data_IF_958092682619
#
_entry.id   IF_958092682619
#
_cell.length_a   1.000
_cell.length_b   1.000
_cell.length_c   1.000
_cell.angle_alpha   90.00
_cell.angle_beta   90.00
_cell.angle_gamma   90.00
#
_symmetry.space_group_name_H-M   'P 1'
#
loop_
_entity.id
_entity.type
_entity.pdbx_description
1 polymer ?
#
# COMPACT_ATOMS: atom_id res chain seq x y z
N UNK A 1 -1.44 -27.62 -9.61
CA UNK A 1 -1.36 -26.84 -8.96
C UNK A 1 -0.38 -26.24 -9.18
N UNK A 2 1.10 -26.95 -8.58
CA UNK A 2 2.66 -26.51 -9.25
C UNK A 2 2.58 -25.52 -10.11
N UNK A 3 2.73 -25.93 -11.31
CA UNK A 3 2.66 -24.88 -12.47
C UNK A 3 1.71 -23.59 -12.28
N UNK A 4 0.51 -23.89 -11.70
CA UNK A 4 -0.12 -22.37 -11.23
C UNK A 4 0.90 -21.69 -9.81
N UNK A 5 1.22 -21.98 -9.44
CA UNK A 5 2.23 -21.84 -8.00
C UNK A 5 3.18 -20.78 -9.17
N UNK A 6 3.95 -20.89 -9.49
CA UNK A 6 4.77 -20.77 -10.30
C UNK A 6 4.50 -19.40 -10.97
N UNK A 7 3.09 -19.84 -12.15
CA UNK A 7 2.70 -18.65 -12.47
C UNK A 7 2.12 -17.09 -11.86
N UNK A 8 1.76 -17.75 -10.80
CA UNK A 8 1.85 -16.63 -9.72
C UNK A 8 2.29 -16.08 -9.43
N UNK A 9 3.58 -16.83 -8.94
CA UNK A 9 5.19 -16.16 -8.68
C UNK A 9 5.39 -15.08 -9.62
N UNK A 10 5.71 -15.16 -11.41
CA UNK A 10 5.70 -14.54 -12.14
C UNK A 10 5.07 -13.01 -12.36
N UNK A 11 3.57 -13.73 -11.81
CA UNK A 11 2.53 -12.13 -11.86
C UNK A 11 3.21 -11.53 -11.06
N UNK A 12 3.33 -11.92 -9.38
CA UNK A 12 3.71 -11.00 -8.60
C UNK A 12 5.00 -10.09 -9.13
N UNK A 13 5.70 -10.86 -9.35
CA UNK A 13 7.00 -10.32 -9.81
C UNK A 13 6.63 -9.25 -10.96
N UNK A 14 6.17 -9.52 -11.88
CA UNK A 14 5.63 -8.48 -12.78
C UNK A 14 5.57 -7.38 -12.11
N UNK A 15 4.10 -7.47 -11.44
CA UNK A 15 3.47 -6.03 -10.07
C UNK A 15 4.66 -5.38 -9.67
N UNK A 16 5.40 -6.55 -9.34
CA UNK A 16 6.06 -5.47 -8.13
C UNK A 16 7.48 -4.80 -8.94
N UNK A 17 7.90 -4.71 -10.41
CA UNK A 17 8.59 -4.05 -11.17
C UNK A 17 7.95 -3.00 -11.37
N UNK A 18 6.65 -3.04 -12.06
CA UNK A 18 5.65 -1.99 -12.39
C UNK A 18 5.60 -1.03 -11.25
N UNK A 19 5.27 -1.52 -9.67
CA UNK A 19 5.09 -0.59 -8.78
C UNK A 19 6.46 -0.25 -8.27
N UNK A 20 7.74 -0.67 -8.32
CA UNK A 20 9.58 -0.24 -7.68
C UNK A 20 9.33 1.25 -9.15
N UNK A 21 9.34 0.59 -10.51
CA UNK A 21 9.51 1.98 -11.26
C UNK A 21 8.76 3.35 -11.45
N UNK A 22 7.57 2.98 -10.68
CA UNK A 22 6.69 3.91 -10.38
C UNK A 22 6.41 4.59 -9.10
N UNK A 23 7.15 4.19 -8.32
CA UNK A 23 7.17 4.44 -6.92
C UNK A 23 7.66 5.86 -6.68
N UNK A 24 8.33 6.75 -7.46
CA UNK A 24 8.45 7.85 -6.85
C UNK A 24 7.65 8.54 -7.85
N UNK A 25 7.16 8.24 -8.95
CA UNK A 25 5.96 9.28 -9.82
C UNK A 25 4.97 9.17 -8.67
N UNK A 26 4.68 7.81 -7.84
CA UNK A 26 3.15 7.92 -7.57
C UNK A 26 3.54 8.57 -5.81
N UNK A 27 4.51 8.60 -5.18
CA UNK A 27 5.20 9.72 -4.44
C UNK A 27 4.84 11.09 -4.44
N UNK A 28 5.39 10.87 -5.39
CA UNK A 28 4.86 12.86 -5.73
C UNK A 28 3.22 13.16 -5.95
N UNK A 29 2.62 12.34 -6.69
CA UNK A 29 1.63 12.24 -7.14
C UNK A 29 0.70 12.63 -5.73
N UNK A 30 1.10 11.43 -4.90
CA UNK A 30 0.15 11.56 -3.28
C UNK A 30 0.38 12.83 -2.82
N UNK A 31 2.12 13.60 -3.18
CA UNK A 31 2.14 14.80 -2.19
C UNK A 31 1.47 16.02 -2.67
N UNK A 32 1.62 15.60 -4.11
CA UNK A 32 0.71 17.34 -4.88
C UNK A 32 -0.98 16.99 -4.77
N UNK A 33 -1.67 15.58 -4.64
CA UNK A 33 -2.74 15.71 -3.74
C UNK A 33 -3.28 15.99 -2.32
N UNK A 34 -2.21 15.50 -1.90
CA UNK A 34 -2.20 15.92 -0.46
C UNK A 34 -2.54 17.79 -0.44
N UNK A 35 -1.29 18.06 -0.79
CA UNK A 35 -1.22 19.83 -0.75
C UNK A 35 -2.50 20.62 -1.37
N UNK A 36 -3.17 19.66 -2.13
CA UNK A 36 -4.16 20.10 -2.72
C UNK A 36 -5.43 19.92 -2.23
N UNK A 37 -5.43 18.89 -1.53
CA UNK A 37 -6.45 19.04 -0.99
C UNK A 37 -6.60 19.67 0.89
N UNK A 38 -5.60 20.12 1.03
CA UNK A 38 -5.06 20.48 2.31
C UNK A 38 -5.04 22.43 2.19
N UNK A 39 -4.90 22.55 1.05
CA UNK A 39 -5.50 23.89 0.39
C UNK A 39 -6.81 24.25 0.50
N UNK A 40 -7.60 23.91 2.02
CA UNK A 40 -9.31 24.72 2.15
C UNK A 40 -8.38 25.99 2.45
N UNK A 41 -8.60 27.07 2.32
CA UNK A 41 -8.91 28.60 2.58
C UNK A 41 -10.36 28.37 3.55
N UNK A 42 -10.03 28.42 5.06
CA UNK A 42 -11.09 28.82 5.93
C UNK A 42 -10.96 30.38 5.49
N UNK A 43 -11.76 30.73 4.48
CA UNK A 43 -12.56 32.11 3.72
C UNK A 43 -13.17 33.10 5.22
N UNK A 44 -12.59 32.87 6.03
CA UNK A 44 -12.97 34.01 7.01
C UNK A 44 -12.29 34.72 8.07
N UNK A 45 -12.50 36.48 7.65
CA UNK A 45 -10.99 37.37 7.85
C UNK A 45 -10.37 37.30 9.17
N UNK A 46 -8.96 37.56 9.44
CA UNK A 46 -8.82 38.12 10.77
C UNK A 46 -9.56 39.27 11.03
N UNK A 47 -10.50 38.92 11.92
CA UNK A 47 -11.79 39.76 12.90
C UNK A 47 -10.51 41.12 13.76
N UNK A 48 -10.10 42.13 12.90
CA UNK A 48 -9.33 43.45 13.27
C UNK A 48 -10.64 43.70 14.88
N UNK A 49 -10.56 43.72 16.06
CA UNK A 49 -11.08 43.56 16.99
C UNK A 49 -10.15 44.91 17.52
N UNK A 50 -10.07 45.98 17.25
CA UNK A 50 -9.70 47.37 18.17
C UNK A 50 -10.63 46.79 18.99
N UNK A 51 -10.06 46.69 20.57
CA UNK A 51 -10.67 46.94 21.63
C UNK A 51 -10.01 46.88 22.75
N UNK A 52 -9.50 48.49 22.53
CA UNK A 52 -8.36 49.22 23.60
C UNK A 52 -9.32 49.06 25.34
N UNK A 53 -9.20 48.55 26.28
CA UNK A 53 -9.19 48.55 27.63
C UNK A 53 -8.27 48.23 28.47
N UNK A 54 -7.52 48.52 28.87
CA UNK A 54 -6.64 49.01 30.65
C UNK A 54 -7.83 48.28 31.09
N UNK A 55 -7.59 47.29 32.12
CA UNK A 55 -7.47 47.48 33.70
C UNK A 55 -7.33 45.80 34.26
N UNK A 56 -7.13 46.38 35.16
CA UNK A 56 -6.32 44.99 36.33
C UNK A 56 -7.10 44.85 37.47
N UNK A 57 -7.14 43.42 37.89
CA UNK A 57 -7.23 43.23 38.97
C UNK A 57 -8.06 42.18 39.74
N UNK A 58 -8.21 41.05 40.16
CA UNK A 58 -8.10 40.08 41.42
C UNK A 58 -9.01 39.14 41.42
N UNK A 59 -8.39 38.04 41.37
CA UNK A 59 -8.70 36.60 42.69
C UNK A 59 -9.62 35.67 43.07
N UNK A 60 -9.48 34.64 42.61
CA UNK A 60 -9.70 33.47 44.25
C UNK A 60 -10.78 32.22 44.16
N UNK A 61 -10.51 31.59 43.40
CA UNK A 61 -11.03 29.95 44.33
C UNK A 61 -12.22 29.27 43.89
N UNK A 62 -12.19 28.42 42.82
CA UNK A 62 -13.20 27.17 43.53
C UNK A 62 -12.85 26.20 42.70
N UNK A 63 -12.55 24.79 42.85
CA UNK A 63 -11.45 23.62 42.73
C UNK A 63 -12.86 22.85 41.92
N UNK A 64 -12.82 22.14 40.55
CA UNK A 64 -13.40 20.81 40.30
C UNK A 64 -12.10 20.45 39.41
N UNK A 65 -11.74 19.49 39.55
CA UNK A 65 -11.29 18.63 39.34
C UNK A 65 -12.07 17.48 37.88
N UNK A 66 -11.36 17.24 37.13
CA UNK A 66 -11.54 16.79 35.48
C UNK A 66 -10.36 16.10 34.96
N UNK A 67 -9.93 15.07 34.93
CA UNK A 67 -8.99 14.47 33.44
C UNK A 67 -9.70 14.81 32.14
N UNK A 68 -8.35 14.36 31.43
CA UNK A 68 -8.14 15.02 29.91
C UNK A 68 -9.30 14.31 28.80
N UNK A 69 -9.82 15.66 27.97
CA UNK A 69 -10.21 14.92 27.08
C UNK A 69 -10.18 16.32 26.16
N UNK A 70 -9.07 15.71 24.82
CA UNK A 70 -9.90 14.51 24.05
C UNK A 70 -9.40 14.93 22.46
N UNK A 71 -8.65 14.48 21.75
CA UNK A 71 -8.35 15.00 20.67
C UNK A 71 -9.71 15.06 19.82
N UNK A 72 -10.05 16.76 19.58
CA UNK A 72 -10.79 17.07 18.36
C UNK A 72 -9.83 17.27 17.40
N UNK A 73 -10.27 16.39 16.34
CA UNK A 73 -9.80 16.44 15.06
C UNK A 73 -10.57 17.16 14.21
N UNK A 74 -10.18 18.80 13.88
CA UNK A 74 -11.17 19.14 12.77
C UNK A 74 -12.03 18.44 12.37
N UNK A 75 -13.60 18.44 12.11
CA UNK A 75 -14.03 17.84 12.13
C UNK A 75 -14.20 18.60 10.58
N UNK A 76 -13.41 17.68 9.59
CA UNK A 76 -13.39 17.30 7.73
C UNK A 76 -15.29 18.00 7.22
N UNK A 77 -15.85 18.45 7.69
CA UNK A 77 -16.91 18.33 6.79
C UNK A 77 -17.22 19.49 6.00
N UNK A 78 -16.17 18.69 5.35
CA UNK A 78 -15.68 19.65 3.63
C UNK A 78 -15.60 18.74 2.67
N UNK A 79 -16.52 19.31 1.71
CA UNK A 79 -16.59 18.07 0.38
C UNK A 79 -15.49 18.30 -0.49
N UNK A 80 -14.51 17.44 -0.12
CA UNK A 80 -13.56 17.09 -0.84
C UNK A 80 -13.54 17.05 -2.54
N UNK A 81 -13.56 18.14 -3.21
CA UNK A 81 -14.26 18.20 -4.48
C UNK A 81 -12.46 18.34 -5.03
N UNK A 82 -12.22 17.16 -5.46
CA UNK A 82 -10.94 16.75 -6.55
C UNK A 82 -11.23 17.96 -7.54
N UNK A 83 -10.60 19.26 -8.11
CA UNK A 83 -10.51 19.42 -8.89
C UNK A 83 -10.28 19.16 -10.16
N UNK A 84 -10.74 19.59 -11.44
CA UNK A 84 -10.39 18.56 -12.50
C UNK A 84 -9.25 18.81 -13.15
N UNK A 85 -8.44 19.63 -12.33
CA UNK A 85 -6.78 19.93 -12.28
C UNK A 85 -5.97 18.45 -12.02
N UNK A 86 -6.66 17.75 -10.94
CA UNK A 86 -5.89 17.07 -10.04
C UNK A 86 -6.49 15.29 -10.51
N UNK A 87 -6.92 15.43 -10.90
CA UNK A 87 -7.99 14.09 -11.85
C UNK A 87 -6.93 13.01 -12.13
N UNK A 88 -5.91 13.98 -13.04
CA UNK A 88 -5.01 12.88 -13.69
C UNK A 88 -4.00 12.26 -12.73
N UNK A 89 -3.32 13.04 -11.61
CA UNK A 89 -2.51 12.42 -10.08
C UNK A 89 -3.57 11.69 -9.84
N UNK A 90 -4.47 11.76 -9.22
CA UNK A 90 -5.34 10.49 -8.61
C UNK A 90 -5.97 9.65 -9.62
N UNK A 91 -5.95 9.27 -10.73
CA UNK A 91 -5.96 8.20 -11.24
C UNK A 91 -4.88 7.38 -11.34
N UNK A 92 -3.52 7.63 -11.05
CA UNK A 92 -2.32 7.40 -11.09
C UNK A 92 -2.22 6.91 -10.08
N UNK A 93 -2.53 7.71 -9.27
CA UNK A 93 -2.95 6.83 -7.71
C UNK A 93 -3.20 5.90 -7.89
N UNK A 94 -4.36 5.81 -7.92
CA UNK A 94 -5.66 4.43 -7.87
C UNK A 94 -4.74 3.71 -8.60
N UNK A 95 -4.08 4.04 -10.16
CA UNK A 95 -3.71 2.75 -11.15
C UNK A 95 -2.49 2.02 -9.83
N UNK A 96 -1.78 2.68 -9.39
CA UNK A 96 -0.58 2.54 -8.55
C UNK A 96 -0.72 1.33 -7.76
N UNK A 97 -2.22 1.54 -6.30
CA UNK A 97 -2.68 1.17 -5.58
C UNK A 97 -3.23 -0.12 -6.00
N UNK A 98 -3.77 -0.25 -7.43
CA UNK A 98 -4.29 -1.46 -7.98
C UNK A 98 -3.07 -2.52 -8.63
N UNK A 99 -2.08 -1.78 -8.91
CA UNK A 99 -1.12 -2.84 -9.34
C UNK A 99 -0.54 -3.49 -7.54
N UNK A 100 -0.54 -2.60 -6.56
CA UNK A 100 0.36 -2.99 -5.50
C UNK A 100 -0.98 -4.21 -4.92
N UNK A 101 -1.82 -3.91 -5.02
CA UNK A 101 -3.42 -5.13 -4.47
C UNK A 101 -3.00 -6.46 -5.99
N UNK A 102 -2.79 -6.76 -7.07
CA UNK A 102 -2.61 -6.97 -7.80
C UNK A 102 -1.18 -8.12 -7.67
N UNK A 103 -0.15 -7.47 -7.03
CA UNK A 103 1.12 -8.28 -6.86
C UNK A 103 1.01 -9.09 -5.21
N UNK A 104 -0.13 -8.15 -4.01
CA UNK A 104 -0.26 -9.22 -3.35
C UNK A 104 -1.59 -10.45 -3.42
N UNK A 105 -2.23 -10.01 -4.28
CA UNK A 105 -3.10 -11.00 -4.95
C UNK A 105 -2.33 -12.39 -5.57
N UNK A 106 -1.57 -11.79 -6.20
CA UNK A 106 -0.86 -12.64 -7.25
C UNK A 106 0.11 -13.47 -6.41
N UNK A 107 0.96 -13.08 -4.78
CA UNK A 107 1.47 -13.51 -4.04
C UNK A 107 0.95 -14.50 -3.22
N UNK A 108 -0.36 -14.42 -2.69
CA UNK A 108 -1.27 -15.10 -2.03
C UNK A 108 -1.85 -16.21 -2.38
N UNK A 109 -2.21 -16.19 -4.34
CA UNK A 109 -2.66 -17.24 -4.47
C UNK A 109 -1.23 -18.33 -5.20
N UNK A 110 -0.15 -17.58 -5.48
CA UNK A 110 1.14 -18.55 -5.25
C UNK A 110 1.43 -19.64 -4.63
N UNK A 111 1.34 -19.02 -3.49
CA UNK A 111 1.33 -19.75 -2.23
C UNK A 111 0.43 -20.76 -1.95
N UNK A 112 -1.18 -20.46 -1.90
CA UNK A 112 -1.93 -21.37 -1.74
C UNK A 112 -1.84 -22.51 -3.07
N UNK A 113 -2.12 -22.13 -4.02
CA UNK A 113 -0.96 -23.28 -5.34
C UNK A 113 -0.66 -23.95 -4.71
N UNK A 114 1.22 -23.29 -4.17
CA UNK A 114 2.02 -24.12 -3.46
C UNK A 114 1.82 -25.19 -2.35
N UNK A 115 0.45 -24.76 -1.73
CA UNK A 115 0.18 -25.67 -0.57
C UNK A 115 -0.45 -26.72 -0.91
N UNK A 116 -1.30 -26.78 -2.06
CA UNK A 116 -2.13 -27.49 -2.55
C UNK A 116 -1.81 -28.91 -3.73
N UNK A 117 -0.11 -27.86 -4.33
CA UNK A 117 0.77 -28.80 -4.70
C UNK A 117 1.39 -29.73 -3.86
N UNK A 118 1.76 -29.26 -2.22
CA UNK A 118 2.63 -29.90 -1.96
C UNK A 118 1.49 -31.22 -0.96
N UNK A 119 0.26 -30.82 -1.00
CA UNK A 119 -0.46 -32.13 -0.24
C UNK A 119 -0.36 -33.00 -1.18
N UNK A 120 -0.64 -33.09 -2.30
CA UNK A 120 -1.09 -33.65 -3.68
C UNK A 120 0.22 -34.67 -4.08
N UNK A 121 1.23 -34.23 -3.94
CA UNK A 121 2.56 -35.30 -3.96
C UNK A 121 2.73 -36.08 -3.18
N UNK A 122 2.28 -37.61 -3.23
CA UNK A 122 2.40 -38.68 -2.13
C UNK A 122 3.89 -39.02 -1.67
N UNK A 123 4.23 -39.34 -0.73
CA UNK A 123 5.37 -39.70 -0.19
C UNK A 123 6.41 -40.49 -1.34
N UNK A 124 7.23 -39.44 -1.78
CA UNK A 124 8.72 -39.73 -2.34
C UNK A 124 8.88 -39.22 -3.35
N UNK A 125 7.48 -39.50 -4.41
CA UNK A 125 7.60 -39.08 -6.20
C UNK A 125 8.16 -37.79 -6.62
N UNK A 126 7.87 -36.56 -5.80
CA UNK A 126 7.86 -35.44 -6.47
C UNK A 126 8.54 -34.33 -5.45
N UNK A 127 9.37 -35.00 -4.41
CA UNK A 127 10.21 -34.04 -3.62
C UNK A 127 11.06 -32.88 -4.39
N UNK A 128 11.55 -33.21 -4.63
CA UNK A 128 12.66 -32.29 -6.15
C UNK A 128 12.29 -31.16 -6.59
N UNK A 129 11.10 -31.64 -7.24
CA UNK A 129 10.25 -30.68 -7.71
C UNK A 129 9.64 -29.54 -7.03
N UNK A 130 9.01 -29.76 -5.20
CA UNK A 130 8.37 -29.30 -4.52
C UNK A 130 9.23 -28.72 -3.74
N UNK A 131 10.62 -28.88 -3.73
CA UNK A 131 11.91 -28.19 -2.88
C UNK A 131 12.82 -27.32 -4.52
N UNK A 132 12.43 -27.68 -5.36
CA UNK A 132 12.42 -26.54 -6.73
C UNK A 132 11.77 -25.43 -6.71
N UNK A 133 10.30 -25.80 -6.31
CA UNK A 133 9.27 -24.79 -6.29
C UNK A 133 9.58 -24.16 -5.41
N UNK A 134 9.65 -24.46 -4.42
CA UNK A 134 9.98 -23.76 -2.80
C UNK A 134 11.19 -22.57 -3.39
N UNK A 135 12.13 -23.24 -3.83
CA UNK A 135 13.64 -22.22 -4.28
C UNK A 135 12.59 -21.04 -5.07
N UNK A 136 12.17 -21.41 -5.98
CA UNK A 136 11.76 -20.20 -7.20
C UNK A 136 10.91 -19.24 -6.54
N UNK A 137 9.66 -19.89 -5.72
CA UNK A 137 8.58 -18.93 -4.67
C UNK A 137 9.44 -18.25 -3.89
N UNK A 138 10.39 -18.24 -2.94
CA UNK A 138 11.45 -17.61 -2.22
C UNK A 138 12.34 -16.51 -2.55
N UNK A 139 12.73 -16.87 -3.83
CA UNK A 139 13.34 -16.04 -4.42
C UNK A 139 13.09 -14.76 -4.95
N UNK A 140 13.96 -13.48 -4.25
CA UNK A 140 13.59 -12.12 -4.44
C UNK A 140 13.05 -11.43 -5.90
N UNK A 141 12.57 -10.62 -5.90
CA UNK A 141 12.11 -10.02 -6.86
C UNK A 141 13.07 -8.92 -8.09
N UNK A 142 14.34 -8.75 -7.59
CA UNK A 142 15.17 -7.73 -7.96
C UNK A 142 15.42 -8.49 -9.17
N UNK A 143 16.53 -9.67 -9.35
CA UNK A 143 16.83 -10.27 -9.80
C UNK A 143 15.45 -11.75 -10.92
N UNK A 144 15.41 -10.63 -12.19
CA UNK A 144 14.29 -11.00 -13.01
C UNK A 144 14.76 -12.32 -13.68
N UNK A 145 16.43 -12.61 -13.89
CA UNK A 145 17.06 -13.64 -14.82
C UNK A 145 16.85 -14.82 -13.77
N UNK A 146 17.53 -14.61 -13.02
CA UNK A 146 17.90 -15.60 -11.95
C UNK A 146 16.42 -16.15 -11.44
N UNK A 147 15.66 -15.74 -11.37
CA UNK A 147 13.76 -15.89 -11.12
C UNK A 147 13.26 -16.60 -12.32
N UNK A 148 13.45 -16.19 -13.66
CA UNK A 148 13.36 -16.83 -14.94
C UNK A 148 13.97 -18.13 -14.90
N UNK A 149 15.11 -19.03 -14.57
CA UNK A 149 15.88 -19.67 -14.60
C UNK A 149 15.21 -20.72 -13.63
N UNK A 150 15.21 -20.23 -12.33
CA UNK A 150 14.90 -20.89 -11.24
C UNK A 150 13.14 -21.26 -11.59
N UNK A 151 12.28 -20.88 -12.10
CA UNK A 151 10.86 -21.07 -12.54
C UNK A 151 11.13 -22.30 -13.61
N UNK A 152 12.03 -22.03 -14.81
CA UNK A 152 12.46 -23.15 -15.67
C UNK A 152 12.67 -24.30 -15.05
N UNK A 153 14.08 -24.59 -14.40
CA UNK A 153 14.21 -25.43 -13.45
C UNK A 153 13.29 -26.28 -12.75
N UNK A 154 12.32 -25.15 -11.82
CA UNK A 154 11.25 -25.91 -11.27
C UNK A 154 9.93 -26.68 -12.13
N UNK A 155 9.31 -26.16 -13.62
CA UNK A 155 8.91 -26.38 -14.33
C UNK A 155 9.44 -28.09 -15.13
N UNK A 156 10.21 -28.32 -15.32
CA UNK A 156 11.19 -29.57 -15.56
C UNK A 156 11.15 -30.57 -14.56
N UNK A 157 11.12 -30.00 -13.39
CA UNK A 157 11.02 -31.16 -12.06
C UNK A 157 9.68 -31.46 -11.81
N UNK A 158 9.26 -30.35 -12.46
CA UNK A 158 7.19 -30.76 -11.80
C UNK A 158 7.01 -31.84 -13.14
N UNK A 159 7.69 -31.92 -14.21
CA UNK A 159 7.88 -32.63 -15.71
C UNK A 159 8.18 -33.65 -16.00
N UNK A 160 8.74 -34.12 -14.79
CA UNK A 160 9.71 -35.39 -14.22
C UNK A 160 8.82 -36.33 -13.58
#
# INVERSE_FOLDING_TARGET
>A
MAAAALAYKCMEVAYMRVIYSSHNSASRDRHELQTALQIVPLGESPSSSASDVDNVNNSTTAEKCALPKGVSSPQVAGTHVISARNRPYFVRLLNFAQDVNFAMEASRKSRIAFAAANSSSGEGKHAEGVSSIKKALDFNFHDVEGLLRLVRLAMEAINR
#
